data_IF_831143003674
#
_entry.id   IF_831143003674
#
_cell.length_a   1.000
_cell.length_b   1.000
_cell.length_c   1.000
_cell.angle_alpha   90.00
_cell.angle_beta   90.00
_cell.angle_gamma   90.00
#
_symmetry.space_group_name_H-M   'P 1'
#
loop_
_entity.id
_entity.type
_entity.pdbx_description
1 polymer ?
#
# COMPACT_ATOMS: atom_id res chain seq x y z
N UNK A 1 -0.72 -15.59 0.24
CA UNK A 1 0.07 -14.42 0.14
C UNK A 1 0.08 -14.03 1.27
N UNK A 2 1.84 -13.35 1.66
CA UNK A 2 2.46 -12.36 2.15
C UNK A 2 2.67 -11.27 1.63
N UNK A 3 2.01 -10.13 2.49
CA UNK A 3 2.18 -8.26 2.32
C UNK A 3 3.27 -8.17 1.96
N UNK A 4 4.64 -8.83 2.44
CA UNK A 4 6.06 -8.71 1.80
C UNK A 4 6.46 -9.34 0.53
N UNK A 5 5.31 -9.96 -0.21
CA UNK A 5 5.93 -10.31 -1.43
C UNK A 5 5.14 -10.31 -2.67
N UNK A 6 4.28 -9.06 -2.10
CA UNK A 6 2.97 -8.38 -3.10
C UNK A 6 4.04 -7.32 -4.00
N UNK A 7 3.99 -7.11 -5.33
CA UNK A 7 4.37 -5.62 -5.98
C UNK A 7 4.20 -4.74 -5.76
N UNK A 8 4.31 -3.41 -6.31
CA UNK A 8 4.25 -2.07 -5.68
C UNK A 8 3.04 -1.68 -6.74
N UNK A 9 2.29 -1.08 -5.83
CA UNK A 9 1.06 -0.87 -6.61
C UNK A 9 -0.58 -1.96 -6.52
N UNK A 10 -0.23 -2.81 -5.63
CA UNK A 10 -0.75 -3.93 -5.70
C UNK A 10 -1.92 -3.83 -4.60
N UNK A 11 -2.86 -3.73 -4.77
CA UNK A 11 -4.21 -4.04 -3.53
C UNK A 11 -4.40 -5.50 -3.48
N UNK A 12 -4.51 -5.69 -1.92
CA UNK A 12 -4.49 -6.69 -1.16
C UNK A 12 -5.71 -7.17 -0.15
N UNK A 13 -6.42 -7.34 0.43
CA UNK A 13 -7.32 -7.46 1.72
C UNK A 13 -6.49 -8.46 2.70
N UNK A 14 -6.46 -7.72 4.14
CA UNK A 14 -5.76 -8.42 4.79
C UNK A 14 -6.56 -9.69 5.35
N UNK A 15 -5.89 -10.59 5.74
CA UNK A 15 -6.88 -11.90 5.63
C UNK A 15 -6.35 -12.17 7.25
N UNK A 16 -5.24 -12.45 7.83
CA UNK A 16 -4.70 -12.51 9.42
C UNK A 16 -3.43 -11.85 9.10
N UNK A 17 -3.21 -11.77 10.77
CA UNK A 17 -1.78 -11.11 11.14
C UNK A 17 -1.57 -12.17 12.04
N UNK A 18 -0.25 -13.24 11.41
CA UNK A 18 0.64 -14.38 12.29
C UNK A 18 1.85 -13.40 13.66
N UNK A 19 1.35 -14.26 14.75
CA UNK A 19 1.94 -14.08 15.89
C UNK A 19 3.57 -14.74 15.40
N UNK A 20 4.59 -14.17 15.61
CA UNK A 20 5.78 -15.10 15.01
C UNK A 20 6.58 -15.38 16.53
N UNK A 21 6.10 -14.89 17.87
CA UNK A 21 6.14 -15.11 18.88
C UNK A 21 5.32 -15.53 19.86
N UNK A 22 5.10 -16.01 21.05
CA UNK A 22 3.99 -16.18 21.51
C UNK A 22 4.00 -14.66 22.75
N UNK A 23 2.78 -14.04 22.10
CA UNK A 23 2.41 -12.48 22.60
C UNK A 23 3.07 -11.66 22.13
N UNK A 24 3.91 -11.52 20.26
CA UNK A 24 4.07 -10.55 19.50
C UNK A 24 3.52 -9.52 20.00
N UNK A 25 4.55 -8.56 20.45
CA UNK A 25 4.13 -6.95 20.25
C UNK A 25 4.04 -6.29 19.00
N UNK A 26 4.50 -6.53 18.35
CA UNK A 26 4.67 -6.26 16.81
C UNK A 26 3.06 -6.44 16.14
N UNK A 27 2.52 -7.89 16.02
CA UNK A 27 1.35 -8.30 15.56
C UNK A 27 0.20 -8.19 16.07
N UNK A 28 0.65 -7.47 17.75
CA UNK A 28 -0.71 -6.31 18.50
C UNK A 28 -0.78 -5.29 17.77
N UNK A 29 0.39 -4.60 17.53
CA UNK A 29 0.80 -3.10 17.01
C UNK A 29 0.25 -2.93 15.56
N UNK A 30 0.21 -4.16 14.93
CA UNK A 30 -0.13 -4.12 13.25
C UNK A 30 -1.45 -4.23 13.54
N UNK A 31 -2.24 -4.92 14.22
CA UNK A 31 -3.55 -5.00 14.64
C UNK A 31 -4.06 -3.30 15.11
N UNK A 32 -3.93 -2.79 15.77
CA UNK A 32 -3.67 -1.41 16.44
C UNK A 32 -3.72 -0.31 15.39
N UNK A 33 -3.11 -0.51 14.38
CA UNK A 33 -2.64 0.11 13.40
C UNK A 33 -3.90 0.24 12.63
N UNK A 34 -4.71 -0.82 12.30
CA UNK A 34 -5.51 -1.00 11.53
C UNK A 34 -5.38 -2.38 10.54
N UNK A 35 -4.28 -3.32 10.81
CA UNK A 35 -4.06 -4.28 9.80
C UNK A 35 -4.79 -5.63 10.20
N UNK A 36 -6.35 -5.36 10.29
CA UNK A 36 -7.35 -6.46 10.76
C UNK A 36 -7.93 -6.86 9.78
N UNK A 37 -8.26 -8.21 9.45
CA UNK A 37 -9.05 -9.05 8.86
C UNK A 37 -10.13 -8.24 7.78
N UNK A 38 -10.28 -8.42 6.97
CA UNK A 38 -11.59 -7.75 5.87
C UNK A 38 -10.59 -6.08 5.71
N UNK A 39 -9.47 -5.70 5.85
CA UNK A 39 -9.41 -4.38 6.27
C UNK A 39 -8.37 -4.53 4.73
N UNK A 40 -8.64 -3.35 3.66
CA UNK A 40 -8.01 -3.02 2.20
C UNK A 40 -6.75 -2.18 2.73
N UNK A 41 -5.57 -2.91 1.93
CA UNK A 41 -4.18 -2.78 1.89
C UNK A 41 -3.78 -2.79 0.47
N UNK A 42 -2.48 -1.54 0.83
CA UNK A 42 -2.14 -1.46 -1.10
C UNK A 42 -0.51 -0.97 -0.60
N UNK A 43 0.21 -1.75 -1.49
CA UNK A 43 1.90 -1.40 -1.43
C UNK A 43 1.94 -0.05 -2.46
N UNK A 44 2.48 0.90 -1.38
CA UNK A 44 2.34 2.29 -2.24
C UNK A 44 3.87 2.26 -3.05
N UNK A 45 4.82 2.08 -2.14
CA UNK A 45 6.47 2.22 -2.53
C UNK A 45 7.09 0.97 -1.74
N UNK A 46 8.27 1.16 -2.26
CA UNK A 46 9.91 -0.19 -1.54
C UNK A 46 10.40 1.39 -0.85
N UNK A 47 11.21 1.29 0.02
CA UNK A 47 12.67 1.74 0.44
C UNK A 47 13.97 1.62 -0.78
N UNK A 48 14.58 3.26 -0.73
CA UNK A 48 15.25 3.11 -1.61
C UNK A 48 16.81 2.34 -1.52
N UNK A 49 16.97 1.20 -0.19
CA UNK A 49 17.92 0.57 -0.48
C UNK A 49 17.43 -0.71 0.14
N UNK A 50 17.69 -1.65 -0.73
CA UNK A 50 17.13 -3.16 -0.33
C UNK A 50 15.53 -3.55 -0.29
N UNK A 51 14.72 -2.82 -1.09
CA UNK A 51 12.91 -2.86 -0.60
C UNK A 51 12.56 -2.77 0.76
N UNK A 52 13.50 -2.50 1.08
CA UNK A 52 13.14 -2.21 2.76
C UNK A 52 13.60 -0.93 3.39
N UNK A 53 12.44 -0.46 4.61
CA UNK A 53 10.94 -0.80 4.59
C UNK A 53 9.95 -0.57 3.47
N UNK A 54 9.03 -1.04 3.70
CA UNK A 54 8.00 -1.33 2.31
C UNK A 54 6.90 0.05 3.03
N UNK A 55 6.29 0.85 2.11
CA UNK A 55 5.44 1.64 2.47
C UNK A 55 3.72 0.97 1.96
N UNK A 56 3.18 0.46 2.97
CA UNK A 56 1.46 0.04 2.70
C UNK A 56 0.37 1.39 3.55
N UNK A 57 -0.46 0.95 2.01
CA UNK A 57 -1.56 2.21 3.21
C UNK A 57 -2.96 1.42 3.36
N UNK A 58 -2.99 1.98 4.61
CA UNK A 58 -4.53 1.20 5.02
C UNK A 58 -5.58 2.50 5.06
N UNK A 59 -6.51 2.15 4.04
CA UNK A 59 -7.68 2.68 4.79
C UNK A 59 -7.21 4.32 3.84
N UNK A 60 -7.12 5.22 4.63
CA UNK A 60 -6.00 6.72 4.26
C UNK A 60 -4.83 6.93 4.90
N UNK A 61 -4.48 5.78 5.39
CA UNK A 61 -2.79 5.87 6.25
C UNK A 61 -2.29 5.29 6.00
N UNK A 62 -1.21 5.90 5.60
CA UNK A 62 0.45 5.13 5.09
C UNK A 62 1.42 4.96 6.30
N UNK A 63 1.49 3.42 6.12
CA UNK A 63 2.39 3.11 7.39
C UNK A 63 3.92 2.22 6.79
N UNK A 64 4.95 3.07 6.91
CA UNK A 64 6.31 2.46 6.84
C UNK A 64 6.45 0.84 7.51
N UNK A 65 6.94 -0.18 7.05
CA UNK A 65 6.49 -1.58 7.94
C UNK A 65 7.73 -2.17 7.41
N UNK A 66 8.73 -2.71 8.22
CA UNK A 66 9.87 -3.82 7.92
C UNK A 66 9.19 -4.76 7.12
N UNK A 67 9.78 -5.32 6.16
CA UNK A 67 9.92 -6.50 4.94
C UNK A 67 9.94 -7.46 6.46
N UNK A 68 10.40 -8.15 7.49
CA UNK A 68 10.03 -9.19 8.60
C UNK A 68 8.75 -8.36 9.29
N UNK A 69 8.15 -7.21 9.55
CA UNK A 69 6.81 -7.12 9.92
C UNK A 69 5.85 -7.66 8.88
N UNK A 70 5.76 -7.37 7.37
CA UNK A 70 4.62 -7.14 6.36
C UNK A 70 5.10 -8.99 5.97
N UNK A 71 5.73 -9.73 6.68
CA UNK A 71 6.08 -11.24 6.28
C UNK A 71 5.09 -11.94 6.90
N UNK A 72 4.76 -11.22 7.92
CA UNK A 72 3.73 -12.13 9.27
C UNK A 72 2.43 -11.65 8.58
N UNK A 73 1.97 -10.57 7.97
CA UNK A 73 0.69 -10.31 7.49
C UNK A 73 0.20 -10.94 6.28
N UNK A 74 -0.59 -11.96 6.33
CA UNK A 74 -1.20 -12.62 5.26
C UNK A 74 -2.11 -11.83 4.73
N UNK A 75 -2.27 -11.93 3.63
CA UNK A 75 -3.05 -10.77 2.55
C UNK A 75 -3.92 -11.66 0.90
N UNK A 76 -5.18 -12.09 0.98
CA UNK A 76 -5.32 -12.22 -0.18
C UNK A 76 -5.79 -11.20 -1.31
N UNK A 77 -5.00 -11.17 -2.91
CA UNK A 77 -5.00 -9.97 -3.70
C UNK A 77 -6.00 -9.77 -4.27
N UNK A 78 -7.19 -9.19 -4.10
CA UNK A 78 -8.04 -8.18 -4.37
C UNK A 78 -7.74 -7.97 -5.79
N UNK A 79 -7.60 -8.58 -6.98
CA UNK A 79 -7.52 -8.08 -8.47
C UNK A 79 -8.19 -6.82 -8.96
N UNK A 80 -7.77 -5.63 -7.81
CA UNK A 80 -8.17 -4.12 -8.40
C UNK A 80 -7.60 -3.96 -9.88
N UNK A 81 -8.04 -4.18 -10.83
CA UNK A 81 -7.77 -3.37 -12.03
C UNK A 81 -8.07 -2.14 -11.71
N UNK A 82 -7.50 -1.18 -10.66
CA UNK A 82 -7.46 0.44 -11.38
C UNK A 82 -6.49 0.33 -12.39
N UNK A 83 -7.37 0.29 -13.71
CA UNK A 83 -6.95 1.22 -14.92
C UNK A 83 -6.87 2.72 -14.01
N UNK A 84 -5.87 3.30 -14.74
CA UNK A 84 -4.77 4.64 -14.79
C UNK A 84 -5.82 5.67 -14.40
N UNK A 85 -5.97 6.42 -13.05
CA UNK A 85 -6.23 8.17 -13.54
C UNK A 85 -4.99 8.49 -14.09
N UNK A 86 -5.20 8.92 -15.14
CA UNK A 86 -4.23 10.10 -16.07
C UNK A 86 -4.02 11.16 -15.36
N UNK A 87 -3.30 11.40 -14.71
CA UNK A 87 -3.26 13.22 -14.47
C UNK A 87 -4.18 13.80 -15.62
N UNK A 88 -4.88 14.32 -15.79
CA UNK A 88 -5.73 15.44 -16.83
C UNK A 88 -4.59 16.43 -17.31
N UNK A 89 -3.89 15.92 -18.27
CA UNK A 89 -2.83 16.73 -18.76
C UNK A 89 -3.89 17.82 -19.56
N UNK A 90 -4.44 18.83 -19.26
CA UNK A 90 -4.82 20.21 -20.05
C UNK A 90 -3.75 20.13 -21.09
N UNK A 91 -4.00 20.40 -22.34
CA UNK A 91 -3.22 20.78 -23.07
C UNK A 91 -4.27 22.23 -23.59
N UNK A 92 -4.21 23.49 -22.71
CA UNK A 92 -4.51 24.59 -23.27
C UNK A 92 -3.51 25.45 -23.08
N UNK A 93 -2.85 25.02 -24.08
CA UNK A 93 -2.05 26.75 -25.29
C UNK A 93 -2.64 27.01 -26.36
N UNK A 94 -2.54 27.44 -27.32
CA UNK A 94 -2.52 29.08 -27.48
C UNK A 94 -3.22 29.59 -28.54
N UNK A 95 -4.24 30.74 -28.07
CA UNK A 95 -4.55 31.12 -28.54
C UNK A 95 -5.05 32.84 -28.32
N UNK A 96 -5.36 34.08 -28.49
CA UNK A 96 -4.29 34.72 -30.16
C UNK A 96 -4.36 36.69 -29.57
N UNK A 97 -3.06 36.83 -29.69
CA UNK A 97 -2.93 38.22 -29.92
C UNK A 97 -3.89 38.73 -30.96
N UNK A 98 -5.27 39.75 -30.66
CA UNK A 98 -5.50 40.33 -31.88
C UNK A 98 -5.85 41.71 -31.18
N UNK A 99 -5.26 42.82 -31.24
CA UNK A 99 -5.59 44.12 -31.57
C UNK A 99 -6.57 44.87 -31.22
N UNK A 100 -6.48 45.75 -30.66
CA UNK A 100 -6.70 47.36 -30.71
C UNK A 100 -5.68 48.44 -30.13
#
# INVERSE_FOLDING_TARGET
MRLSELPRRTAAVVKSVDDATQNDPIARRLRDLGFVPGEAVQIIAFGPFGKDPLVAQVGFTRFALRRAEAARITVDVVSATVSSIAPAAQPDAPAAQRIA
#
